data_IF_429756752394
#
_entry.id   IF_429756752394
#
_cell.length_a   1.000
_cell.length_b   1.000
_cell.length_c   1.000
_cell.angle_alpha   90.00
_cell.angle_beta   90.00
_cell.angle_gamma   90.00
#
_symmetry.space_group_name_H-M   'P 1'
#
loop_
_entity.id
_entity.type
_entity.pdbx_description
1 polymer ?
#
# COMPACT_ATOMS: atom_id res chain seq x y z
N UNK A 1 -8.12 -17.95 -5.53
CA UNK A 1 -9.07 -17.55 -6.23
C UNK A 1 -10.50 -18.85 -5.89
N UNK A 2 -10.03 -19.78 -4.89
CA UNK A 2 -10.80 -20.97 -4.49
C UNK A 2 -10.69 -21.90 -5.57
N UNK A 3 -9.69 -22.07 -6.60
CA UNK A 3 -10.22 -22.77 -7.78
C UNK A 3 -9.08 -23.82 -7.60
N UNK A 4 -9.75 -25.15 -7.60
CA UNK A 4 -8.92 -26.59 -7.71
C UNK A 4 -9.00 -27.49 -9.00
N UNK A 5 -8.01 -27.62 -10.06
CA UNK A 5 -8.10 -28.11 -11.36
C UNK A 5 -8.15 -29.38 -10.73
N UNK A 6 -8.55 -30.06 -11.58
CA UNK A 6 -9.78 -31.82 -12.06
C UNK A 6 -8.12 -32.61 -11.63
N UNK A 7 -6.82 -32.15 -12.16
CA UNK A 7 -6.10 -32.56 -12.41
C UNK A 7 -5.00 -32.48 -11.44
N UNK A 8 -3.82 -32.72 -10.47
CA UNK A 8 -3.51 -31.93 -9.59
C UNK A 8 -1.71 -32.45 -10.40
N UNK A 9 -1.49 -32.50 -11.60
CA UNK A 9 0.06 -32.65 -11.94
C UNK A 9 1.07 -32.14 -12.42
N UNK A 10 0.37 -30.94 -12.97
CA UNK A 10 1.12 -30.16 -13.22
C UNK A 10 1.01 -28.81 -13.07
N UNK A 11 2.54 -27.70 -13.24
CA UNK A 11 1.75 -26.52 -13.26
C UNK A 11 1.00 -25.88 -14.35
N UNK A 12 0.58 -26.38 -15.63
CA UNK A 12 0.13 -25.93 -16.95
C UNK A 12 -1.41 -26.21 -15.98
N UNK A 13 -1.82 -27.31 -15.32
CA UNK A 13 -3.27 -27.85 -15.01
C UNK A 13 -3.84 -26.62 -14.54
N UNK A 14 -2.74 -25.74 -13.41
CA UNK A 14 -2.88 -24.66 -12.13
C UNK A 14 -3.21 -23.22 -13.76
N UNK A 15 -2.48 -23.47 -14.39
CA UNK A 15 -2.74 -22.31 -15.73
C UNK A 15 -4.00 -22.07 -16.52
N UNK A 16 -4.20 -23.46 -17.00
CA UNK A 16 -5.38 -23.53 -17.40
C UNK A 16 -6.91 -23.16 -16.71
N UNK A 17 -6.61 -23.84 -15.32
CA UNK A 17 -7.80 -23.82 -14.52
C UNK A 17 -8.11 -22.23 -13.98
N UNK A 18 -7.19 -21.41 -13.97
CA UNK A 18 -6.84 -19.90 -13.60
C UNK A 18 -7.54 -19.00 -14.94
N UNK A 19 -7.06 -19.74 -15.96
CA UNK A 19 -7.67 -19.15 -17.14
C UNK A 19 -8.73 -19.21 -17.43
N UNK A 20 -9.41 -20.49 -17.50
CA UNK A 20 -10.92 -20.86 -17.33
C UNK A 20 -11.88 -19.61 -16.31
N UNK A 21 -11.03 -19.62 -14.88
CA UNK A 21 -11.89 -18.94 -14.06
C UNK A 21 -11.75 -17.17 -14.70
N UNK A 22 -10.85 -16.91 -15.19
CA UNK A 22 -10.51 -15.31 -15.14
C UNK A 22 -11.50 -15.43 -16.48
N UNK A 23 -11.96 -16.08 -17.54
CA UNK A 23 -12.54 -16.06 -18.80
C UNK A 23 -13.82 -15.94 -18.00
N UNK A 24 -14.59 -16.60 -17.62
CA UNK A 24 -15.78 -16.78 -16.73
C UNK A 24 -16.38 -15.84 -16.32
N UNK A 25 -15.76 -15.32 -15.61
CA UNK A 25 -15.68 -13.82 -14.85
C UNK A 25 -15.59 -12.89 -15.57
N UNK A 26 -15.03 -12.70 -16.01
CA UNK A 26 -14.30 -11.42 -17.14
C UNK A 26 -15.94 -10.99 -18.09
N UNK A 27 -15.95 -12.29 -19.00
CA UNK A 27 -16.78 -12.57 -20.06
C UNK A 27 -17.93 -12.78 -20.12
N UNK A 28 -18.18 -14.23 -19.44
CA UNK A 28 -19.34 -14.43 -19.11
C UNK A 28 -20.04 -13.91 -18.21
N UNK A 29 -19.55 -13.62 -16.73
CA UNK A 29 -20.07 -12.43 -15.91
C UNK A 29 -20.16 -11.16 -15.64
N UNK A 30 -19.20 -10.52 -16.75
CA UNK A 30 -19.10 -9.07 -17.14
C UNK A 30 -18.39 -8.40 -15.43
N UNK A 31 -16.96 -9.31 -15.06
CA UNK A 31 -16.45 -8.80 -13.85
C UNK A 31 -14.76 -8.05 -13.50
N UNK A 32 -14.89 -7.48 -13.10
CA UNK A 32 -13.78 -6.94 -13.44
C UNK A 32 -12.31 -7.91 -12.23
N UNK A 33 -11.78 -8.64 -12.73
CA UNK A 33 -10.98 -9.15 -11.53
C UNK A 33 -9.22 -8.69 -11.68
N UNK A 34 -9.45 -7.83 -10.13
CA UNK A 34 -7.91 -7.51 -9.60
C UNK A 34 -7.31 -8.31 -8.47
N UNK A 35 -6.31 -8.46 -9.44
CA UNK A 35 -4.93 -8.95 -8.19
C UNK A 35 -4.04 -8.24 -7.56
N UNK A 36 -4.26 -7.85 -6.56
CA UNK A 36 -3.63 -7.00 -5.34
C UNK A 36 -2.58 -7.66 -4.71
N UNK A 37 -1.33 -7.44 -4.64
CA UNK A 37 0.09 -8.14 -3.84
C UNK A 37 1.03 -7.33 -3.66
N UNK A 38 0.51 -7.46 -2.23
CA UNK A 38 1.79 -6.31 -1.35
C UNK A 38 2.78 -6.79 -0.58
N UNK A 39 3.81 -6.28 -0.60
CA UNK A 39 5.04 -7.00 -0.12
C UNK A 39 5.50 -7.37 -1.19
N UNK A 40 5.78 -6.74 -2.46
CA UNK A 40 6.16 -7.60 -3.87
C UNK A 40 7.89 -7.88 -3.99
N UNK A 41 8.32 -6.92 -3.15
CA UNK A 41 9.74 -6.75 -3.03
C UNK A 41 10.26 -8.25 -2.41
N UNK A 42 9.75 -8.79 -1.20
CA UNK A 42 9.51 -10.30 -1.23
C UNK A 42 9.68 -11.60 -2.03
N UNK A 43 8.98 -11.52 -3.22
CA UNK A 43 8.53 -12.28 -3.97
C UNK A 43 9.99 -12.91 -4.68
N UNK A 44 9.91 -14.07 -4.90
CA UNK A 44 11.11 -14.63 -5.80
C UNK A 44 11.05 -14.24 -7.00
N UNK A 45 12.33 -14.11 -7.95
CA UNK A 45 12.22 -13.73 -9.59
C UNK A 45 11.36 -14.63 -10.52
N UNK A 46 10.88 -15.82 -10.22
CA UNK A 46 9.99 -17.24 -10.19
C UNK A 46 8.79 -16.67 -10.19
N UNK A 47 8.50 -16.57 -8.88
CA UNK A 47 6.89 -16.00 -9.03
C UNK A 47 6.69 -14.38 -9.52
N UNK A 48 7.91 -13.63 -10.04
CA UNK A 48 7.38 -12.24 -10.41
C UNK A 48 7.17 -12.62 -11.73
N UNK A 49 7.77 -13.47 -12.79
CA UNK A 49 7.79 -14.00 -13.85
C UNK A 49 6.65 -14.93 -14.07
N UNK A 50 6.03 -15.47 -13.06
CA UNK A 50 4.60 -15.98 -13.18
C UNK A 50 3.66 -14.76 -12.86
N UNK A 51 3.89 -14.12 -12.30
CA UNK A 51 2.45 -12.74 -12.82
C UNK A 51 2.86 -12.46 -13.94
N UNK A 52 3.91 -11.85 -14.45
CA UNK A 52 4.12 -11.55 -15.92
C UNK A 52 3.17 -12.29 -16.73
N UNK A 53 3.53 -13.81 -16.67
CA UNK A 53 2.63 -14.57 -17.50
C UNK A 53 1.31 -14.51 -17.10
N UNK A 54 0.67 -14.48 -16.09
CA UNK A 54 -0.70 -13.67 -15.97
C UNK A 54 -1.07 -12.76 -16.90
N UNK A 55 -0.29 -12.04 -16.78
CA UNK A 55 -0.67 -10.49 -17.87
C UNK A 55 -1.13 -10.91 -19.13
N UNK A 56 -0.59 -12.18 -19.36
CA UNK A 56 -1.07 -12.19 -21.47
C UNK A 56 -2.34 -13.27 -21.13
N UNK A 57 -3.26 -13.01 -20.17
CA UNK A 57 -4.49 -13.42 -20.06
C UNK A 57 -5.28 -12.62 -20.94
N UNK A 58 -6.05 -12.41 -22.19
CA UNK A 58 -6.40 -11.32 -22.92
C UNK A 58 -7.51 -12.06 -23.89
N UNK A 59 -8.49 -11.62 -23.95
CA UNK A 59 -9.33 -11.97 -25.26
C UNK A 59 -9.15 -10.37 -26.44
N UNK A 60 -9.59 -10.38 -27.23
CA UNK A 60 -9.31 -9.33 -27.98
C UNK A 60 -10.29 -7.95 -27.84
N UNK A 61 -10.90 -8.23 -27.06
CA UNK A 61 -11.66 -7.02 -26.21
C UNK A 61 -11.70 -6.97 -24.98
N UNK A 62 -10.56 -8.10 -24.12
CA UNK A 62 -10.62 -7.78 -22.21
C UNK A 62 -9.40 -8.14 -21.88
N UNK A 63 -8.62 -7.29 -20.82
CA UNK A 63 -7.55 -7.91 -19.98
C UNK A 63 -8.52 -8.63 -18.86
N UNK A 64 -8.28 -9.86 -18.91
CA UNK A 64 -8.60 -11.13 -17.73
C UNK A 64 -8.27 -10.85 -16.64
N UNK A 65 -7.30 -10.15 -16.39
CA UNK A 65 -6.47 -9.46 -14.79
C UNK A 65 -6.32 -8.38 -14.94
N UNK A 66 -6.59 -7.47 -13.57
CA UNK A 66 -5.36 -5.88 -13.95
C UNK A 66 -4.60 -6.55 -12.11
N UNK A 67 -3.32 -6.07 -12.49
CA UNK A 67 -2.14 -6.43 -11.60
C UNK A 67 -1.89 -5.10 -10.79
N UNK A 68 -2.31 -5.26 -9.74
CA UNK A 68 -2.05 -3.95 -8.82
C UNK A 68 -0.38 -4.75 -7.81
N UNK A 69 0.50 -4.12 -7.97
CA UNK A 69 1.87 -3.99 -7.24
C UNK A 69 2.55 -3.58 -6.44
N UNK A 70 2.08 -3.82 -4.94
CA UNK A 70 2.96 -2.69 -3.89
C UNK A 70 4.05 -3.43 -3.56
N UNK A 71 5.02 -2.35 -3.16
CA UNK A 71 6.39 -2.50 -2.40
C UNK A 71 6.80 -1.78 -2.27
N UNK A 72 8.37 -2.05 -2.00
CA UNK A 72 8.93 -1.17 -1.25
C UNK A 72 10.02 -0.79 -2.64
N UNK A 73 10.74 0.06 -2.18
CA UNK A 73 11.64 0.90 -3.74
C UNK A 73 12.91 -0.17 -4.10
N UNK A 74 13.20 -1.14 -3.25
CA UNK A 74 13.97 -2.37 -3.78
C UNK A 74 13.23 -3.62 -5.14
N UNK A 75 11.72 -3.15 -5.12
CA UNK A 75 10.84 -3.81 -6.23
C UNK A 75 11.62 -3.63 -7.59
N UNK A 76 11.59 -2.16 -7.66
CA UNK A 76 11.94 -1.76 -9.25
C UNK A 76 13.14 -2.19 -10.03
N UNK A 77 14.59 -2.11 -9.38
CA UNK A 77 15.33 -2.62 -9.59
C UNK A 77 15.17 -4.22 -10.24
N UNK A 78 14.71 -4.92 -9.32
CA UNK A 78 14.22 -6.42 -9.78
C UNK A 78 13.10 -6.57 -10.93
N UNK A 79 12.24 -5.56 -11.08
CA UNK A 79 11.11 -6.07 -11.77
C UNK A 79 11.76 -5.29 -13.96
N UNK A 80 13.27 -4.03 -13.70
CA UNK A 80 13.73 -4.08 -14.74
C UNK A 80 14.43 -5.09 -15.46
N UNK A 81 14.69 -5.86 -14.28
CA UNK A 81 15.31 -7.24 -14.72
C UNK A 81 14.95 -8.26 -15.66
N UNK A 82 13.32 -8.07 -15.26
CA UNK A 82 12.45 -9.05 -16.08
C UNK A 82 12.13 -8.52 -17.38
N UNK A 83 12.37 -9.73 -18.44
CA UNK A 83 12.28 -9.19 -19.86
C UNK A 83 10.82 -8.65 -20.16
N UNK A 84 10.55 -7.27 -20.58
CA UNK A 84 9.29 -7.20 -21.12
C UNK A 84 8.44 -6.86 -20.13
N UNK A 85 8.36 -7.25 -18.47
CA UNK A 85 7.77 -7.19 -17.60
C UNK A 85 7.25 -5.03 -17.31
N UNK A 86 8.18 -4.74 -17.26
CA UNK A 86 8.21 -3.07 -17.69
C UNK A 86 7.08 -2.51 -18.07
N UNK A 87 7.14 -3.04 -19.97
CA UNK A 87 6.76 -2.78 -20.81
C UNK A 87 4.97 -3.11 -20.25
N UNK A 88 4.89 -3.81 -19.56
CA UNK A 88 3.41 -4.12 -19.29
C UNK A 88 2.74 -3.32 -18.23
N UNK A 89 3.74 -2.13 -17.39
CA UNK A 89 3.37 -1.62 -16.16
C UNK A 89 2.49 0.06 -16.76
N UNK A 90 1.39 0.12 -16.89
CA UNK A 90 0.32 1.04 -17.39
C UNK A 90 1.03 2.19 -16.48
N UNK A 91 0.79 2.07 -15.26
CA UNK A 91 0.89 2.58 -14.11
C UNK A 91 2.28 2.93 -13.29
N UNK A 92 2.94 3.35 -12.96
CA UNK A 92 3.75 3.58 -12.12
C UNK A 92 3.71 5.38 -10.98
N UNK A 93 3.66 4.34 -9.60
CA UNK A 93 3.39 5.76 -8.66
C UNK A 93 4.44 4.99 -7.63
N UNK A 94 5.24 6.82 -6.92
CA UNK A 94 6.08 6.84 -6.52
C UNK A 94 5.01 6.89 -5.21
N UNK A 95 4.88 6.54 -3.99
CA UNK A 95 4.44 7.49 -2.86
C UNK A 95 6.04 7.37 -1.67
N UNK A 96 5.77 9.47 -2.12
CA UNK A 96 6.62 10.08 -1.11
C UNK A 96 6.32 10.37 0.52
N UNK A 97 7.26 10.57 1.48
CA UNK A 97 6.96 10.77 2.48
C UNK A 97 5.52 11.81 2.50
N UNK A 98 5.22 12.48 3.60
CA UNK A 98 4.33 13.71 3.75
C UNK A 98 5.68 14.32 4.25
N UNK A 99 4.55 15.95 3.48
CA UNK A 99 5.51 17.34 3.62
C UNK A 99 5.12 17.46 4.72
N UNK A 100 5.25 18.72 5.13
CA UNK A 100 5.18 19.74 6.79
C UNK A 100 3.92 19.51 7.04
N UNK A 101 3.04 20.45 5.85
CA UNK A 101 1.63 20.25 5.73
C UNK A 101 0.50 19.08 5.76
N UNK A 102 1.27 18.73 5.00
CA UNK A 102 0.39 17.11 5.08
C UNK A 102 0.47 16.07 6.44
N UNK A 103 1.93 16.17 7.01
CA UNK A 103 2.24 15.78 8.10
C UNK A 103 0.72 16.42 9.34
N UNK A 104 1.29 17.91 9.33
CA UNK A 104 -0.11 18.32 10.39
C UNK A 104 -1.76 18.06 9.92
N UNK A 105 -1.76 18.15 8.87
CA UNK A 105 -3.31 17.49 8.16
C UNK A 105 -3.64 16.15 9.09
N UNK A 106 -2.56 15.21 8.61
CA UNK A 106 -2.57 13.92 8.86
C UNK A 106 -2.96 13.90 10.89
N UNK A 107 -2.24 14.68 11.15
CA UNK A 107 -2.38 14.81 12.73
C UNK A 107 -3.63 15.21 13.25
N UNK A 108 -4.13 16.27 12.63
CA UNK A 108 -5.14 16.33 13.18
C UNK A 108 -6.34 15.50 12.73
N UNK A 109 -6.82 15.06 11.42
CA UNK A 109 -7.49 14.11 10.71
C UNK A 109 -7.63 12.88 11.88
N UNK A 110 -6.36 12.34 12.32
CA UNK A 110 -6.44 11.51 13.19
C UNK A 110 -7.02 11.54 14.74
N UNK A 111 -6.70 12.51 15.40
CA UNK A 111 -7.36 13.28 16.89
C UNK A 111 -9.02 13.59 16.10
N UNK A 112 -9.66 14.01 15.34
CA UNK A 112 -10.89 14.19 14.41
C UNK A 112 -11.50 12.43 14.42
N UNK A 113 -10.76 11.34 13.70
CA UNK A 113 -11.34 10.19 13.75
C UNK A 113 -11.39 9.52 15.02
N UNK A 114 -10.49 10.10 15.92
CA UNK A 114 -10.45 9.44 17.11
C UNK A 114 -11.02 10.08 18.40
N UNK A 115 -12.32 10.92 17.99
CA UNK A 115 -13.69 11.76 18.40
C UNK A 115 -13.18 13.36 19.02
N UNK A 116 -11.79 13.54 18.79
CA UNK A 116 -11.62 14.77 19.52
C UNK A 116 -11.92 15.99 18.46
N UNK A 117 -13.17 16.75 19.17
CA UNK A 117 -13.93 17.75 18.63
C UNK A 117 -13.81 19.11 19.10
N UNK A 118 -12.55 19.24 19.97
CA UNK A 118 -12.60 20.49 20.41
C UNK A 118 -12.25 21.80 18.95
N UNK A 119 -12.26 22.59 19.43
CA UNK A 119 -12.15 23.98 18.35
C UNK A 119 -10.58 24.37 18.87
N UNK A 120 -9.65 24.27 20.00
CA UNK A 120 -8.36 24.08 20.24
C UNK A 120 -7.92 22.53 19.91
N UNK A 121 -6.52 23.21 18.86
CA UNK A 121 -5.90 22.05 18.34
C UNK A 121 -5.13 21.68 19.62
N UNK A 122 -5.02 20.07 19.83
CA UNK A 122 -4.63 19.28 20.81
C UNK A 122 -2.37 18.88 20.74
N UNK A 123 -2.42 19.41 19.43
CA UNK A 123 -0.90 19.69 19.34
C UNK A 123 -0.74 21.33 18.81
N UNK A 124 0.46 21.92 19.87
CA UNK A 124 0.60 23.32 19.06
C UNK A 124 1.57 23.43 17.62
N UNK A 125 1.34 24.41 16.80
CA UNK A 125 2.14 24.39 16.24
C UNK A 125 3.25 23.76 15.58
N UNK A 126 4.03 24.49 16.83
CA UNK A 126 5.67 23.68 16.99
C UNK A 126 6.18 22.60 17.42
N UNK A 127 4.88 21.64 17.97
CA UNK A 127 5.31 20.95 18.59
C UNK A 127 5.01 19.80 17.02
N UNK A 128 3.55 20.16 16.51
CA UNK A 128 3.46 19.51 14.56
C UNK A 128 4.99 19.54 13.97
N UNK A 129 5.45 20.73 13.79
CA UNK A 129 6.85 20.92 13.02
C UNK A 129 7.95 20.39 13.28
N UNK A 130 8.09 20.48 14.88
CA UNK A 130 9.01 19.45 15.42
C UNK A 130 8.94 18.20 15.16
N UNK A 131 7.61 17.10 15.27
CA UNK A 131 7.24 16.09 14.39
C UNK A 131 7.88 15.74 13.45
N UNK A 132 7.25 16.77 12.43
CA UNK A 132 7.96 16.73 11.10
C UNK A 132 9.38 16.53 10.75
N UNK A 133 10.15 17.62 11.76
CA UNK A 133 11.58 17.39 11.72
C UNK A 133 12.36 15.81 12.14
N UNK A 134 12.03 15.10 13.40
CA UNK A 134 11.98 13.78 13.64
C UNK A 134 11.58 13.06 13.00
N UNK A 135 10.26 13.27 11.76
CA UNK A 135 9.67 11.81 11.04
C UNK A 135 10.12 11.40 10.27
N UNK A 136 10.16 13.12 9.57
CA UNK A 136 10.87 13.27 8.14
C UNK A 136 9.83 12.95 7.21
N UNK A 137 8.23 13.09 7.46
CA UNK A 137 7.19 12.82 6.94
C UNK A 137 6.48 11.40 7.06
N UNK A 138 7.22 10.32 7.71
CA UNK A 138 7.05 9.04 7.73
C UNK A 138 5.67 8.80 8.53
N UNK A 139 4.54 8.24 7.81
CA UNK A 139 3.27 8.10 8.80
C UNK A 139 3.27 7.44 9.97
N UNK A 140 4.11 5.94 10.04
CA UNK A 140 3.75 5.15 10.87
C UNK A 140 4.87 5.72 12.23
N UNK A 141 6.16 6.55 11.68
CA UNK A 141 6.69 7.10 13.01
C UNK A 141 6.15 8.41 13.46
N UNK A 142 5.51 9.50 12.59
CA UNK A 142 4.42 10.62 13.22
C UNK A 142 3.42 9.62 13.89
N UNK A 143 2.84 8.93 13.71
CA UNK A 143 1.84 7.55 14.58
C UNK A 143 2.45 7.65 16.04
N UNK A 144 3.47 6.84 15.50
CA UNK A 144 4.65 6.92 16.98
C UNK A 144 4.70 7.87 17.82
N UNK A 145 5.30 8.86 17.31
CA UNK A 145 5.74 10.03 18.30
C UNK A 145 4.67 10.79 18.61
N UNK A 146 3.66 11.36 17.93
CA UNK A 146 2.47 11.30 18.79
C UNK A 146 1.75 11.03 19.86
N UNK A 147 2.04 9.05 19.67
CA UNK A 147 1.14 8.37 20.68
C UNK A 147 2.40 8.60 22.01
N UNK A 148 3.45 8.86 21.88
CA UNK A 148 4.44 9.10 22.81
C UNK A 148 4.00 10.34 23.62
N UNK A 149 4.22 11.59 22.74
CA UNK A 149 3.61 12.82 23.34
C UNK A 149 2.35 13.26 23.95
N UNK A 150 1.34 12.11 23.40
CA UNK A 150 0.10 11.92 24.46
C UNK A 150 0.18 11.45 25.54
N UNK A 151 1.38 10.31 25.77
CA UNK A 151 1.49 9.93 26.61
C UNK A 151 1.89 10.51 28.03
N UNK A 152 3.08 11.28 27.37
CA UNK A 152 3.75 12.73 28.32
C UNK A 152 2.58 13.55 28.25
N UNK A 153 1.38 14.03 27.98
CA UNK A 153 0.27 14.86 28.16
C UNK A 153 -0.03 14.46 28.89
N UNK A 154 -0.32 13.59 29.41
CA UNK A 154 -1.52 12.34 30.48
C UNK A 154 -0.67 13.04 31.73
N UNK A 155 0.88 12.26 31.56
CA UNK A 155 1.61 12.27 33.07
C UNK A 155 2.08 14.12 33.27
N UNK A 156 2.00 14.44 32.71
CA UNK A 156 2.02 16.27 33.15
C UNK A 156 0.70 16.91 33.36
N UNK A 157 -0.22 16.17 33.32
CA UNK A 157 -1.44 16.85 33.41
C UNK A 157 -1.91 17.84 32.53
N UNK A 158 -1.11 18.27 31.78
CA UNK A 158 -1.56 19.46 30.25
C UNK A 158 -2.54 19.47 29.65
N UNK A 159 -3.43 20.76 28.93
CA UNK A 159 -3.92 20.12 27.81
C UNK A 159 -3.73 20.49 26.62
N UNK A 160 -2.24 20.78 26.47
CA UNK A 160 -2.40 20.52 24.76
C UNK A 160 -0.94 20.37 24.83
N UNK A 161 -0.06 19.21 23.63
CA UNK A 161 1.39 18.74 23.10
C UNK A 161 1.91 20.16 22.87
N UNK A 162 2.94 20.17 23.94
CA UNK A 162 3.83 21.26 23.05
C UNK A 162 5.37 21.04 22.66
N UNK A 163 6.33 21.06 22.48
CA UNK A 163 7.34 21.17 21.64
C UNK A 163 8.53 19.89 22.08
N UNK A 164 8.29 20.73 24.14
CA UNK A 164 9.30 20.09 24.65
C UNK A 164 8.38 18.63 25.75
N UNK A 165 7.24 18.34 25.17
CA UNK A 165 6.82 17.12 25.03
C UNK A 165 7.40 15.71 23.67
N UNK A 166 7.83 16.38 22.85
CA UNK A 166 8.32 15.58 21.51
C UNK A 166 9.52 15.31 21.99
N UNK A 167 9.80 14.37 22.54
CA UNK A 167 10.99 13.26 22.82
C UNK A 167 11.37 11.81 21.77
#
# INVERSE_FOLDING_TARGET
FGIRPSFRRSTLDYKEAIEKHLFKKCVDEENIVVLIIDEAQKMSAFSLEILRTLLNYETNEYKLIQLVIIGQMELLPRLKRIRNFSDRISLKYILNPLDVNETRKMIEFRLHQAGYSSPESLFTQKAMDLIYQYTQGYPRKIAGLCHSALEELVMRDKTAVEEGMII
#
